data_IF_870293187770
#
_entry.id   IF_870293187770
#
_cell.length_a   1.000
_cell.length_b   1.000
_cell.length_c   1.000
_cell.angle_alpha   90.00
_cell.angle_beta   90.00
_cell.angle_gamma   90.00
#
_symmetry.space_group_name_H-M   'P 1'
#
loop_
_entity.id
_entity.type
_entity.pdbx_description
1 polymer ?
#
# COMPACT_ATOMS: atom_id res chain seq x y z
N UNK A 1 -5.97 6.76 9.84
CA UNK A 1 -5.41 6.03 8.94
C UNK A 1 -4.33 6.92 8.31
N UNK A 2 -3.35 6.26 8.40
CA UNK A 2 -1.72 6.97 8.16
C UNK A 2 -1.62 7.72 7.45
N UNK A 3 -1.82 7.58 5.74
CA UNK A 3 -2.25 7.95 4.95
C UNK A 3 -3.84 8.38 4.30
N UNK A 4 -4.68 8.83 5.34
CA UNK A 4 -5.71 9.37 4.81
C UNK A 4 -5.52 10.76 4.47
N UNK A 5 -4.88 11.84 4.62
CA UNK A 5 -4.38 12.98 4.05
C UNK A 5 -3.65 13.05 3.06
N UNK A 6 -4.10 13.91 2.17
CA UNK A 6 -3.93 13.55 0.65
C UNK A 6 -2.01 14.38 0.87
N UNK A 7 -1.65 14.41 1.37
CA UNK A 7 -0.28 15.82 1.37
C UNK A 7 0.71 15.01 1.64
N UNK A 8 -0.08 13.93 3.14
CA UNK A 8 1.28 12.41 3.41
C UNK A 8 1.01 11.38 2.72
N UNK A 9 -0.33 11.33 1.73
CA UNK A 9 -0.25 9.91 0.45
C UNK A 9 0.57 10.43 -0.81
N UNK A 10 0.54 11.95 -1.07
CA UNK A 10 1.20 12.59 -2.01
C UNK A 10 2.85 12.39 -1.76
N UNK A 11 3.17 12.75 -0.40
CA UNK A 11 5.00 12.52 0.04
C UNK A 11 5.10 11.10 -0.02
N UNK A 12 4.37 10.30 0.43
CA UNK A 12 3.90 8.76 0.01
C UNK A 12 4.48 8.84 -1.25
N UNK A 13 3.84 8.82 -2.61
CA UNK A 13 3.59 8.81 -4.16
C UNK A 13 5.10 9.02 -4.39
N UNK A 14 5.55 10.42 -4.06
CA UNK A 14 6.63 11.01 -4.34
C UNK A 14 7.88 10.08 -3.98
N UNK A 15 7.90 9.62 -2.90
CA UNK A 15 8.99 8.85 -2.18
C UNK A 15 9.36 7.23 -2.84
N UNK A 16 7.97 6.75 -3.57
CA UNK A 16 8.11 5.30 -3.86
C UNK A 16 8.68 5.36 -5.31
N UNK A 17 8.38 6.74 -6.16
CA UNK A 17 8.07 6.85 -7.29
C UNK A 17 9.21 7.71 -7.89
N UNK A 18 10.10 8.39 -7.04
CA UNK A 18 11.25 9.10 -7.30
C UNK A 18 10.74 10.84 -7.96
N UNK A 19 9.22 10.77 -8.06
CA UNK A 19 9.11 12.05 -8.00
C UNK A 19 9.27 13.41 -7.17
N UNK A 20 8.52 14.81 -7.60
CA UNK A 20 8.16 15.46 -6.81
C UNK A 20 7.22 16.10 -6.88
N UNK A 21 6.00 15.87 -7.34
CA UNK A 21 4.39 16.77 -7.13
C UNK A 21 4.22 17.32 -5.72
N UNK A 22 3.73 18.05 -5.87
CA UNK A 22 3.68 19.50 -4.78
C UNK A 22 2.16 19.84 -4.72
N UNK A 23 1.28 19.74 -5.71
CA UNK A 23 -0.25 19.83 -5.24
C UNK A 23 -1.03 18.41 -5.54
N UNK A 24 -1.43 18.42 -4.04
CA UNK A 24 -2.17 17.14 -3.73
C UNK A 24 -3.71 17.30 -4.47
N UNK A 25 -4.26 18.32 -5.05
CA UNK A 25 -5.20 18.21 -5.50
C UNK A 25 -4.85 17.41 -6.76
N UNK A 26 -3.56 16.76 -7.51
CA UNK A 26 -3.75 15.98 -8.46
C UNK A 26 -4.18 14.73 -7.95
N UNK A 27 -4.21 14.22 -6.95
CA UNK A 27 -4.84 13.03 -6.22
C UNK A 27 -6.11 12.40 -6.54
N UNK A 28 -6.47 12.07 -7.52
CA UNK A 28 -8.09 11.28 -7.30
C UNK A 28 -8.54 10.43 -6.28
N UNK A 29 -8.34 10.35 -5.46
CA UNK A 29 -9.05 9.25 -4.16
C UNK A 29 -10.31 8.34 -5.01
N UNK A 30 -9.93 7.10 -5.35
CA UNK A 30 -11.08 7.07 -5.38
C UNK A 30 -11.20 5.82 -3.82
N UNK A 31 -12.27 5.74 -3.31
CA UNK A 31 -12.56 5.46 -2.34
C UNK A 31 -13.84 3.82 -2.79
N UNK A 32 -13.54 3.16 -2.86
CA UNK A 32 -14.39 1.77 -2.95
C UNK A 32 -15.31 1.67 -1.85
N UNK A 33 -16.20 2.62 -1.88
CA UNK A 33 -17.60 2.28 -0.99
C UNK A 33 -17.92 0.89 -0.52
N UNK A 34 -18.12 0.22 -2.05
CA UNK A 34 -18.90 -0.91 -2.34
C UNK A 34 -18.04 -2.38 -2.46
N UNK A 35 -16.89 -2.27 -2.16
CA UNK A 35 -16.02 -3.14 -1.97
C UNK A 35 -16.66 -4.13 -1.12
N UNK A 36 -17.99 -5.47 -1.44
CA UNK A 36 -18.11 -5.95 -0.10
C UNK A 36 -16.25 -7.20 0.04
N UNK A 37 -15.99 -7.26 -0.50
CA UNK A 37 -14.67 -8.36 -0.02
C UNK A 37 -13.53 -7.40 0.53
N UNK A 38 -13.97 -5.82 1.38
CA UNK A 38 -13.27 -5.18 1.54
C UNK A 38 -13.19 -5.28 3.27
N UNK A 39 -12.65 -5.96 4.17
CA UNK A 39 -12.88 -6.28 5.51
C UNK A 39 -11.53 -5.43 5.90
N UNK A 40 -10.95 -4.67 4.97
CA UNK A 40 -9.55 -4.15 5.15
C UNK A 40 -9.41 -2.44 5.12
N UNK A 41 -9.98 -1.89 6.48
CA UNK A 41 -9.81 -0.50 6.53
C UNK A 41 -8.57 -0.06 6.25
N UNK A 42 -7.83 0.13 5.61
CA UNK A 42 -5.98 0.35 5.72
C UNK A 42 -5.99 0.46 3.85
N UNK A 43 -6.86 -0.04 2.85
CA UNK A 43 -6.44 0.17 2.22
C UNK A 43 -6.62 1.83 1.00
N UNK A 44 -5.62 1.92 0.24
CA UNK A 44 -5.77 3.48 -0.45
C UNK A 44 -5.68 3.10 -1.83
N UNK A 45 -6.86 3.72 -2.56
CA UNK A 45 -6.74 3.65 -3.93
C UNK A 45 -6.57 4.85 -4.76
N UNK A 46 -5.60 5.25 -5.66
CA UNK A 46 -6.11 6.65 -6.33
C UNK A 46 -5.40 7.02 -7.72
N UNK A 47 -5.56 8.31 -8.38
CA UNK A 47 -5.27 7.99 -9.36
C UNK A 47 -4.26 9.23 -9.64
N UNK A 48 -3.14 9.16 -9.94
CA UNK A 48 -2.65 10.40 -10.15
C UNK A 48 -1.39 10.15 -11.65
N UNK A 49 -2.07 11.31 -12.88
CA UNK A 49 -1.03 11.31 -13.84
C UNK A 49 -1.21 10.00 -14.82
N UNK A 50 -2.64 9.70 -14.63
CA UNK A 50 -3.37 8.24 -15.67
C UNK A 50 -2.23 7.31 -15.06
N UNK A 51 -2.18 6.93 -13.63
CA UNK A 51 -1.44 5.88 -13.04
C UNK A 51 -2.54 5.65 -11.73
N UNK A 52 -3.14 4.66 -11.54
CA UNK A 52 -3.91 3.92 -10.69
C UNK A 52 -2.91 3.40 -10.01
N UNK A 53 -3.12 4.07 -8.49
CA UNK A 53 -2.08 3.59 -7.43
C UNK A 53 -3.48 2.53 -6.18
N UNK A 54 -2.64 1.05 -6.11
CA UNK A 54 -3.45 0.28 -4.82
C UNK A 54 -2.29 0.53 -3.87
N UNK A 55 -2.43 0.70 -2.49
CA UNK A 55 -1.66 0.56 -1.72
C UNK A 55 -2.32 -0.18 -0.46
N UNK A 56 -1.67 -1.24 -0.43
CA UNK A 56 -2.23 -2.00 0.59
C UNK A 56 -1.02 -2.38 1.59
N UNK A 57 -1.71 -2.29 3.46
CA UNK A 57 -0.91 -2.53 4.55
C UNK A 57 -0.97 -3.88 4.62
N UNK A 58 0.29 -4.48 5.11
CA UNK A 58 0.60 -6.35 5.39
C UNK A 58 1.33 -6.51 6.70
N UNK A 59 0.57 -6.87 8.05
CA UNK A 59 1.31 -7.12 8.88
C UNK A 59 1.28 -8.24 9.11
N UNK A 60 0.94 -9.47 7.80
CA UNK A 60 1.19 -11.01 7.76
C UNK A 60 1.55 -10.86 6.48
N UNK A 61 2.31 -11.85 6.24
CA UNK A 61 2.79 -12.24 4.63
C UNK A 61 1.55 -12.83 4.40
N UNK A 62 0.79 -12.52 2.92
CA UNK A 62 -0.14 -13.39 1.93
C UNK A 62 0.04 -13.39 0.65
N UNK A 63 0.95 -15.06 0.15
CA UNK A 63 1.12 -14.86 -1.32
C UNK A 63 0.03 -14.97 -2.41
N UNK A 64 -1.51 -15.22 -1.56
CA UNK A 64 -2.55 -14.67 -2.23
C UNK A 64 -2.85 -13.69 -2.74
N UNK A 65 -1.99 -12.18 -2.39
CA UNK A 65 -2.19 -10.84 -2.53
C UNK A 65 -2.85 -10.43 -4.27
N UNK A 66 -1.82 -11.25 -5.04
CA UNK A 66 -2.30 -10.87 -6.45
C UNK A 66 -3.39 -11.19 -6.97
N UNK A 67 -3.75 -12.18 -6.70
CA UNK A 67 -5.57 -12.47 -6.80
C UNK A 67 -5.91 -11.59 -6.15
N UNK A 68 -6.22 -11.22 -4.95
CA UNK A 68 -6.68 -10.10 -4.48
C UNK A 68 -6.76 -8.44 -5.44
N UNK A 69 -5.20 -8.35 -5.90
CA UNK A 69 -5.59 -7.38 -6.66
C UNK A 69 -6.01 -7.38 -7.99
N UNK A 70 -6.26 -8.41 -8.88
CA UNK A 70 -6.62 -8.75 -9.90
C UNK A 70 -8.26 -8.45 -9.61
N UNK A 71 -8.91 -9.14 -8.49
CA UNK A 71 -10.27 -8.67 -7.91
C UNK A 71 -10.79 -7.22 -7.97
N UNK A 72 -9.65 -6.42 -6.98
CA UNK A 72 -9.94 -5.07 -6.88
C UNK A 72 -9.73 -4.15 -8.09
N UNK A 73 -8.91 -4.31 -8.94
CA UNK A 73 -8.52 -3.82 -10.22
C UNK A 73 -9.37 -3.98 -11.37
N UNK A 74 -10.17 -5.22 -11.09
CA UNK A 74 -11.12 -5.45 -12.59
C UNK A 74 -12.67 -4.79 -11.90
N UNK A 75 -13.16 -4.36 -10.41
CA UNK A 75 -14.37 -3.33 -9.94
C UNK A 75 -13.90 -1.79 -10.26
N UNK A 76 -12.27 -1.49 -9.84
CA UNK A 76 -12.35 -0.18 -10.52
C UNK A 76 -12.20 0.22 -11.82
N UNK A 77 -11.61 -0.52 -12.91
CA UNK A 77 -12.01 -0.50 -14.31
C UNK A 77 -13.12 -0.72 -14.62
N UNK A 78 -14.08 -1.30 -14.01
CA UNK A 78 -15.29 -1.47 -14.20
C UNK A 78 -16.06 -0.46 -14.24
N UNK A 79 -15.91 0.15 -12.71
CA UNK A 79 -16.29 1.23 -12.36
C UNK A 79 -16.04 2.69 -13.51
N UNK A 80 -14.56 2.33 -13.69
CA UNK A 80 -14.23 3.82 -14.63
C UNK A 80 -14.77 3.55 -16.02
N UNK A 81 -15.27 2.39 -16.44
CA UNK A 81 -15.33 2.47 -17.79
C UNK A 81 -17.12 1.97 -18.18
N UNK A 82 -17.30 2.07 -16.68
CA UNK A 82 -19.16 1.77 -16.81
C UNK A 82 -20.41 3.10 -17.96
N UNK A 83 -20.03 4.04 -17.84
CA UNK A 83 -20.16 5.26 -19.07
C UNK A 83 -19.11 5.12 -20.63
N UNK A 84 -18.37 4.04 -20.45
CA UNK A 84 -17.96 4.13 -21.93
C UNK A 84 -18.35 2.88 -22.84
N UNK A 85 -18.47 3.30 -24.06
CA UNK A 85 -18.47 2.32 -25.21
C UNK A 85 -17.41 1.32 -25.51
N UNK A 86 -17.34 0.46 -24.37
CA UNK A 86 -16.51 -1.08 -24.56
C UNK A 86 -16.59 -2.31 -26.16
N UNK A 87 -17.75 -2.12 -26.60
CA UNK A 87 -18.05 -2.47 -27.98
C UNK A 87 -17.94 -1.59 -29.32
N UNK A 88 -17.35 -0.47 -28.82
CA UNK A 88 -17.12 0.23 -30.25
C UNK A 88 -15.51 0.40 -30.83
N UNK A 89 -15.34 0.53 -31.92
CA UNK A 89 -13.99 0.44 -32.67
C UNK A 89 -12.73 1.57 -32.20
N UNK A 90 -13.15 2.16 -31.09
CA UNK A 90 -12.04 3.20 -30.88
C UNK A 90 -11.86 2.77 -29.90
N UNK A 91 -10.79 2.42 -29.14
CA UNK A 91 -9.67 2.14 -27.87
C UNK A 91 -10.21 2.57 -27.04
N UNK A 92 -10.69 1.96 -25.92
CA UNK A 92 -10.62 3.09 -24.07
C UNK A 92 -9.26 2.91 -23.70
N UNK A 93 -9.16 4.10 -23.15
CA UNK A 93 -7.36 4.34 -22.18
C UNK A 93 -7.45 4.05 -20.79
N UNK A 94 -6.83 3.05 -19.98
CA UNK A 94 -7.27 2.68 -18.90
C UNK A 94 -6.36 3.41 -18.31
N UNK A 95 -6.04 3.90 -17.05
CA UNK A 95 -4.80 4.27 -15.83
C UNK A 95 -4.40 3.02 -15.83
N UNK A 96 -2.96 2.99 -15.91
CA UNK A 96 -1.59 2.14 -15.73
C UNK A 96 -1.95 1.91 -13.87
N UNK A 97 -2.06 0.51 -13.85
CA UNK A 97 -2.37 0.06 -12.52
C UNK A 97 -0.84 -0.08 -11.96
N UNK A 98 -1.08 0.37 -10.70
CA UNK A 98 0.85 0.29 -9.67
C UNK A 98 0.27 -0.67 -8.79
N UNK A 99 0.99 -1.33 -7.67
CA UNK A 99 0.22 -2.42 -6.59
C UNK A 99 1.07 -2.63 -5.80
N UNK A 100 1.20 -1.53 -4.74
CA UNK A 100 2.34 -1.82 -3.58
C UNK A 100 1.92 -2.11 -2.32
N UNK A 101 2.65 -2.99 -1.42
CA UNK A 101 2.26 -3.78 -0.29
C UNK A 101 3.40 -2.94 0.56
N UNK A 102 2.85 -2.82 1.68
CA UNK A 102 3.95 -1.95 2.89
C UNK A 102 3.41 -3.33 3.88
N UNK A 103 4.58 -4.40 4.25
CA UNK A 103 4.60 -4.72 5.07
C UNK A 103 5.34 -4.68 6.32
N UNK A 104 4.59 -4.91 7.40
CA UNK A 104 5.40 -4.63 8.35
C UNK A 104 5.18 -5.69 9.88
N UNK A 105 5.16 -6.99 9.21
CA UNK A 105 4.56 -8.39 9.89
C UNK A 105 6.34 -8.75 10.68
N UNK A 106 6.01 -9.75 11.16
CA UNK A 106 6.80 -10.17 12.15
C UNK A 106 8.15 -11.49 11.25
N UNK A 107 7.40 -12.18 10.63
CA UNK A 107 8.08 -12.69 9.65
C UNK A 107 9.46 -11.62 9.21
N UNK A 108 10.64 -12.42 8.86
CA UNK A 108 11.57 -12.31 8.18
C UNK A 108 11.04 -12.23 6.34
N UNK A 109 11.17 -10.96 5.97
CA UNK A 109 10.97 -10.89 4.79
C UNK A 109 11.97 -9.59 4.00
N UNK A 110 12.56 -9.79 2.56
CA UNK A 110 13.29 -9.05 2.53
C UNK A 110 12.49 -7.57 2.12
N UNK A 111 14.00 -6.64 2.19
CA UNK A 111 13.30 -5.19 1.48
C UNK A 111 12.26 -5.35 0.71
N UNK A 112 12.52 -5.72 -0.53
CA UNK A 112 11.78 -5.95 -1.92
C UNK A 112 11.09 -7.47 -2.18
N UNK A 113 10.19 -7.62 -2.39
CA UNK A 113 9.81 -8.43 -3.06
C UNK A 113 8.75 -8.57 -4.48
N UNK A 114 8.72 -8.87 -5.17
CA UNK A 114 7.62 -9.30 -6.57
C UNK A 114 7.02 -10.34 -6.10
N UNK A 115 5.59 -10.32 -6.29
CA UNK A 115 4.86 -11.12 -6.24
C UNK A 115 3.94 -11.25 -7.37
N UNK A 116 4.02 -12.39 -8.04
CA UNK A 116 3.30 -12.44 -9.12
C UNK A 116 2.43 -13.52 -9.54
N UNK A 117 1.31 -12.52 -9.98
CA UNK A 117 -0.16 -13.99 -9.89
C UNK A 117 -0.06 -15.38 -10.60
N UNK A 118 1.35 -15.61 -12.15
CA UNK A 118 1.42 -16.59 -12.31
C UNK A 118 2.18 -17.71 -11.22
N UNK A 119 2.41 -17.36 -9.97
CA UNK A 119 2.68 -18.03 -9.44
C UNK A 119 2.10 -18.94 -8.77
N UNK A 120 0.47 -18.40 -8.78
CA UNK A 120 -0.83 -19.59 -7.94
C UNK A 120 -1.23 -19.96 -9.13
N UNK A 121 -0.93 -20.06 -10.20
CA UNK A 121 -1.98 -20.86 -11.68
C UNK A 121 -1.18 -22.60 -10.78
N UNK A 122 -2.20 -23.32 -10.77
CA UNK A 122 -2.13 -24.48 -10.82
C UNK A 122 -1.14 -25.35 -11.62
N UNK A 123 -0.96 -24.88 -12.99
CA UNK A 123 -0.41 -25.19 -14.21
C UNK A 123 0.82 -24.31 -14.10
N UNK A 124 2.29 -23.82 -14.01
CA UNK A 124 3.42 -23.06 -14.63
C UNK A 124 2.88 -22.86 -16.19
N UNK A 125 2.94 -21.78 -16.63
CA UNK A 125 3.40 -21.23 -17.69
C UNK A 125 3.98 -20.56 -17.95
N UNK A 126 4.94 -20.25 -18.34
CA UNK A 126 6.03 -19.28 -19.23
C UNK A 126 5.78 -18.11 -19.49
N UNK A 127 4.82 -18.29 -20.31
CA UNK A 127 3.95 -17.02 -21.26
C UNK A 127 2.63 -17.29 -21.13
N UNK A 128 2.04 -16.73 -19.77
CA UNK A 128 0.54 -16.67 -19.30
C UNK A 128 0.17 -15.25 -19.69
N UNK A 129 -1.47 -15.66 -20.42
CA UNK A 129 -2.35 -15.08 -21.05
C UNK A 129 -2.56 -13.50 -19.84
N UNK A 130 -2.52 -14.17 -18.72
CA UNK A 130 -3.05 -13.37 -17.84
C UNK A 130 -1.90 -13.04 -16.37
N UNK A 131 -0.97 -11.73 -16.25
CA UNK A 131 -0.41 -11.23 -15.16
C UNK A 131 -0.27 -10.23 -14.91
N UNK A 132 -0.43 -10.35 -13.20
CA UNK A 132 -0.13 -9.46 -12.68
C UNK A 132 1.09 -9.31 -11.84
N UNK A 133 1.80 -8.45 -11.21
CA UNK A 133 3.01 -8.25 -10.15
C UNK A 133 2.66 -7.24 -9.76
N UNK A 134 2.85 -7.43 -8.33
CA UNK A 134 2.64 -7.00 -6.85
C UNK A 134 3.95 -6.27 -6.65
N UNK A 135 4.54 -5.46 -6.09
CA UNK A 135 5.87 -4.90 -5.11
C UNK A 135 5.83 -4.93 -3.42
N UNK A 136 6.09 -6.11 -3.16
CA UNK A 136 6.20 -5.82 -1.25
C UNK A 136 7.29 -5.15 -1.30
N UNK A 137 7.33 -3.92 -0.49
CA UNK A 137 8.18 -3.48 0.35
C UNK A 137 8.22 -3.93 1.88
N UNK A 138 9.20 -4.19 2.57
CA UNK A 138 9.40 -4.13 3.94
C UNK A 138 9.79 -3.12 4.82
N UNK A 139 8.60 -2.12 5.69
CA UNK A 139 8.71 -1.16 5.96
C UNK A 139 8.79 -1.26 7.72
N UNK A 140 9.39 -2.25 7.97
CA UNK A 140 10.00 -2.74 9.31
C UNK A 140 11.49 -1.74 9.25
N UNK A 141 11.66 -1.37 10.73
CA UNK A 141 12.78 -0.44 11.54
C UNK A 141 14.27 -1.21 10.58
N UNK A 142 14.72 -0.60 9.96
CA UNK A 142 16.05 -1.05 9.41
C UNK A 142 16.22 -1.47 8.26
N UNK A 143 14.98 -1.34 7.51
CA UNK A 143 14.63 -1.46 5.55
C UNK A 143 13.83 -0.79 5.30
N UNK A 144 14.92 -0.92 3.63
CA UNK A 144 14.30 0.63 2.82
C UNK A 144 14.73 1.52 3.29
N UNK A 145 15.94 1.73 3.75
CA UNK A 145 16.24 2.99 4.31
C UNK A 145 16.31 4.04 3.77
N UNK A 146 16.38 3.83 2.14
CA UNK A 146 15.93 4.97 1.18
C UNK A 146 14.77 5.65 1.27
N UNK A 147 14.13 4.72 0.92
CA UNK A 147 12.26 5.01 1.26
C UNK A 147 12.35 5.81 2.95
N UNK A 148 12.33 4.48 3.87
CA UNK A 148 12.30 5.51 4.93
C UNK A 148 12.94 7.24 5.37
N UNK A 149 13.99 7.36 4.51
CA UNK A 149 14.79 8.28 4.80
C UNK A 149 14.07 9.78 4.11
N UNK A 150 13.55 9.22 2.95
CA UNK A 150 12.32 10.21 1.58
C UNK A 150 10.94 10.69 2.36
N UNK A 151 10.48 9.46 2.80
CA UNK A 151 8.63 9.51 3.99
C UNK A 151 9.21 9.22 5.38
N UNK A 152 9.40 10.78 6.22
CA UNK A 152 9.48 10.38 7.36
C UNK A 152 7.84 10.05 8.07
N UNK A 153 7.12 9.97 7.78
CA UNK A 153 5.98 9.56 8.02
C UNK A 153 5.76 8.10 8.24
N UNK A 154 6.07 7.49 7.38
CA UNK A 154 6.40 5.73 7.12
C UNK A 154 7.85 5.73 7.64
N UNK A 155 8.75 6.26 8.21
CA UNK A 155 10.10 5.87 9.28
C UNK A 155 9.34 5.89 10.76
N UNK A 156 8.50 7.23 11.19
CA UNK A 156 7.78 7.39 12.22
C UNK A 156 6.83 6.08 12.22
N UNK A 157 6.17 5.76 11.69
CA UNK A 157 5.22 4.64 11.60
C UNK A 157 6.09 3.58 11.90
N UNK A 158 7.05 2.85 11.20
CA UNK A 158 8.10 1.89 11.31
C UNK A 158 9.04 1.89 13.08
N UNK A 159 9.14 3.41 13.43
CA UNK A 159 9.78 3.38 14.73
C UNK A 159 8.55 3.17 15.71
N UNK A 160 7.65 3.89 15.58
CA UNK A 160 6.32 3.51 16.53
C UNK A 160 5.85 1.92 16.47
N UNK A 161 5.84 1.08 15.57
CA UNK A 161 5.28 -0.35 15.38
C UNK A 161 6.56 -1.19 16.03
N UNK A 162 7.84 -0.62 15.69
CA UNK A 162 9.09 -1.19 16.72
C UNK A 162 8.97 -1.13 17.99
N UNK A 163 8.62 0.12 18.81
CA UNK A 163 8.41 0.38 20.16
C UNK A 163 7.86 -0.32 20.91
N UNK A 164 6.17 -0.68 20.15
CA UNK A 164 4.76 -1.59 20.56
C UNK A 164 5.50 -2.94 20.26
N UNK A 165 6.27 -3.44 19.78
CA UNK A 165 6.49 -4.88 19.91
C UNK A 165 7.47 -5.05 20.75
N UNK A 166 8.45 -4.09 20.90
CA UNK A 166 9.67 -4.10 21.95
C UNK A 166 8.76 -4.29 23.14
N UNK A 167 7.81 -3.46 23.31
CA UNK A 167 7.02 -3.46 24.94
C UNK A 167 6.26 -4.55 25.16
N UNK A 168 5.28 -5.02 24.10
CA UNK A 168 4.95 -6.21 24.20
C UNK A 168 5.77 -7.44 24.51
N UNK A 169 6.63 -7.52 24.22
CA UNK A 169 7.32 -8.85 24.96
C UNK A 169 7.61 -8.95 26.39
N UNK A 170 7.93 -7.45 27.30
CA UNK A 170 8.16 -7.47 28.61
C UNK A 170 6.30 -6.83 29.17
N UNK A 171 5.33 -6.76 28.59
CA UNK A 171 4.30 -6.10 28.99
C UNK A 171 2.99 -6.37 28.03
N UNK A 172 1.44 -6.18 28.66
CA UNK A 172 0.20 -6.47 27.99
C UNK A 172 0.27 -5.49 26.97
N UNK A 173 -0.21 -5.53 25.50
CA UNK A 173 -0.48 -5.27 24.31
C UNK A 173 -0.85 -3.33 25.07
N UNK A 174 -1.92 -3.51 25.68
CA UNK A 174 -2.66 -2.10 25.60
C UNK A 174 -2.00 -1.26 26.13
N UNK A 175 -0.85 -1.38 27.39
CA UNK A 175 -0.09 -0.82 27.78
C UNK A 175 1.20 -0.72 27.15
N UNK A 176 1.73 -1.76 26.28
CA UNK A 176 2.92 -1.14 25.43
C UNK A 176 2.64 -0.23 24.01
N UNK A 177 1.40 -0.17 23.60
CA UNK A 177 0.87 0.42 22.85
C UNK A 177 0.62 2.24 23.26
N UNK A 178 0.57 2.52 24.82
CA UNK A 178 0.04 3.69 25.62
C UNK A 178 1.57 3.97 25.60
N UNK A 179 2.53 3.05 26.49
CA UNK A 179 4.07 4.09 26.59
C UNK A 179 4.51 4.29 25.44
N UNK A 180 4.53 3.34 24.09
CA UNK A 180 5.31 3.86 22.71
C UNK A 180 4.22 5.08 22.42
N UNK A 181 2.74 5.40 22.22
CA UNK A 181 2.41 6.78 21.97
C UNK A 181 3.02 7.68 22.79
N UNK A 182 3.20 7.33 24.32
CA UNK A 182 3.86 8.61 25.08
C UNK A 182 4.81 9.02 24.61
N UNK A 183 5.79 8.16 24.43
CA UNK A 183 7.38 8.34 24.25
C UNK A 183 7.89 8.74 22.68
N UNK A 184 6.72 8.28 21.71
CA UNK A 184 6.69 8.93 20.14
C UNK A 184 6.25 10.01 20.51
N UNK A 185 5.34 10.63 20.94
CA UNK A 185 4.41 12.12 21.40
C UNK A 185 5.38 12.96 21.44
N UNK A 186 6.77 12.56 22.92
CA UNK A 186 7.38 13.31 23.35
C UNK A 186 8.53 13.22 22.52
N UNK A 187 8.85 12.41 21.29
CA UNK A 187 9.74 13.38 20.67
C UNK A 187 9.85 13.63 19.09
N UNK A 188 8.94 14.01 19.17
CA UNK A 188 8.15 14.21 17.77
C UNK A 188 7.69 13.61 16.85
N UNK A 189 7.64 11.87 17.03
CA UNK A 189 7.28 11.30 16.50
C UNK A 189 5.93 10.90 15.98
N UNK A 190 5.70 10.40 14.73
CA UNK A 190 3.76 10.97 14.52
C UNK A 190 3.07 12.13 15.65
N UNK A 191 3.72 12.84 16.41
CA UNK A 191 2.73 13.98 16.92
C UNK A 191 1.89 14.38 16.54
N UNK A 192 1.58 14.38 14.86
CA UNK A 192 0.78 15.19 14.06
C UNK A 192 -0.52 14.36 13.68
N UNK A 193 -0.51 12.77 14.52
CA UNK A 193 -1.17 11.94 14.19
C UNK A 193 -1.88 11.42 15.47
#
# INVERSE_FOLDING_TARGET
>A
MLFSDRNELLKLYNAINGTSYDDPDLLQVNTLENAVYMSMQNDVSFIIDMRLNLYEHQSTYSPNLPVRYLLYVADVYSDYTKDMNLYGTKAVKLPTPRFVIFYNGQAEQPDRKELKLSELFSIPDADPSLELKAVMLNINKGHNRKLMETCRTLQDYAEYTFRVREYAAEMPLDLAVEQAITECISEGILADF
#
